data_IF_067510071444
#
_entry.id   IF_067510071444
#
_cell.length_a   1.000
_cell.length_b   1.000
_cell.length_c   1.000
_cell.angle_alpha   90.00
_cell.angle_beta   90.00
_cell.angle_gamma   90.00
#
_symmetry.space_group_name_H-M   'P 1'
#
loop_
_entity.id
_entity.type
_entity.pdbx_description
1 polymer ?
#
# COMPACT_ATOMS: atom_id res chain seq x y z
N UNK A 1 -3.10 0.58 -12.78
CA UNK A 1 -3.55 1.59 -12.86
C UNK A 1 -4.86 1.65 -11.95
N UNK A 2 -5.77 1.06 -12.18
CA UNK A 2 -7.13 0.63 -11.40
C UNK A 2 -6.84 1.27 -9.85
N UNK A 3 -5.62 0.30 -8.97
CA UNK A 3 -5.20 0.21 -7.90
C UNK A 3 -5.10 2.16 -7.73
N UNK A 4 -4.03 2.62 -8.44
CA UNK A 4 -3.56 4.06 -8.17
C UNK A 4 -5.07 5.34 -8.60
N UNK A 5 -6.02 4.77 -9.20
CA UNK A 5 -7.44 5.52 -9.01
C UNK A 5 -7.90 5.22 -8.27
N UNK A 6 -7.97 4.04 -7.70
CA UNK A 6 -8.91 3.55 -6.40
C UNK A 6 -7.64 4.55 -5.40
N UNK A 7 -6.74 4.73 -4.91
CA UNK A 7 -5.87 5.40 -4.09
C UNK A 7 -6.13 6.93 -4.00
N UNK A 8 -6.11 7.52 -5.48
CA UNK A 8 -6.14 8.58 -5.63
C UNK A 8 -7.76 9.17 -5.15
N UNK A 9 -8.85 8.25 -5.31
CA UNK A 9 -10.43 8.42 -4.68
C UNK A 9 -10.19 8.88 -3.51
N UNK A 10 -9.55 7.47 -2.88
CA UNK A 10 -9.55 7.66 -1.90
C UNK A 10 -8.97 8.64 -0.59
N UNK A 11 -7.58 8.95 -1.25
CA UNK A 11 -7.12 10.03 -0.58
C UNK A 11 -8.02 11.49 -0.97
N UNK A 12 -8.11 11.41 -2.54
CA UNK A 12 -9.08 13.26 -2.24
C UNK A 12 -10.14 12.95 -1.44
N UNK A 13 -11.37 11.55 -1.25
CA UNK A 13 -12.53 11.83 -0.61
C UNK A 13 -11.90 11.93 0.71
N UNK A 14 -10.60 11.65 1.30
CA UNK A 14 -10.70 11.26 2.60
C UNK A 14 -9.91 13.10 3.39
N UNK A 15 -9.75 13.94 2.21
CA UNK A 15 -8.86 15.02 2.29
C UNK A 15 -9.98 16.45 2.08
N UNK A 16 -10.78 15.94 1.17
CA UNK A 16 -12.01 16.87 0.40
C UNK A 16 -13.28 16.74 1.05
N UNK A 17 -13.31 15.48 1.61
CA UNK A 17 -14.94 15.52 1.90
C UNK A 17 -15.95 15.38 0.76
N UNK A 18 -15.60 15.35 -1.09
CA UNK A 18 -16.49 15.21 -1.88
C UNK A 18 -15.73 13.96 -2.77
N UNK A 19 -17.00 13.03 -2.70
CA UNK A 19 -16.82 11.75 -3.39
C UNK A 19 -16.47 11.95 -4.76
N UNK A 20 -15.08 11.09 -5.34
CA UNK A 20 -14.84 10.82 -6.50
C UNK A 20 -15.94 9.53 -6.98
N UNK A 21 -16.34 9.94 -8.09
CA UNK A 21 -16.82 8.45 -8.55
C UNK A 21 -16.12 7.72 -9.70
N UNK A 22 -15.96 6.47 -9.19
CA UNK A 22 -14.64 5.86 -9.83
C UNK A 22 -15.14 5.17 -11.14
N UNK A 23 -17.03 5.20 -11.47
CA UNK A 23 -17.78 4.86 -12.24
C UNK A 23 -18.38 5.41 -13.51
N UNK A 24 -18.10 7.16 -12.98
CA UNK A 24 -18.86 7.77 -13.77
C UNK A 24 -18.53 8.61 -15.17
N UNK A 25 -19.15 8.63 -16.16
CA UNK A 25 -19.72 9.30 -17.77
C UNK A 25 -19.54 10.48 -17.33
N UNK A 26 -18.60 11.23 -16.14
CA UNK A 26 -19.43 13.05 -16.18
C UNK A 26 -18.04 13.06 -16.00
N UNK A 27 -17.65 14.45 -16.74
CA UNK A 27 -15.95 15.04 -15.96
C UNK A 27 -16.06 15.73 -14.53
N UNK A 28 -15.33 14.77 -13.81
CA UNK A 28 -15.01 15.19 -12.64
C UNK A 28 -13.79 16.09 -13.17
N UNK A 29 -13.43 17.77 -12.29
CA UNK A 29 -12.07 18.04 -13.18
C UNK A 29 -10.84 17.71 -12.21
N UNK A 30 -11.34 16.76 -11.16
CA UNK A 30 -9.97 15.96 -10.59
C UNK A 30 -10.04 14.85 -11.09
N UNK A 31 -8.45 14.78 -11.98
CA UNK A 31 -7.70 13.55 -12.52
C UNK A 31 -6.82 13.13 -11.79
N UNK A 32 -6.01 12.18 -11.76
CA UNK A 32 -4.77 11.92 -10.87
C UNK A 32 -3.38 12.70 -11.99
N UNK A 33 -2.87 13.50 -11.04
CA UNK A 33 -1.69 14.61 -11.83
C UNK A 33 -0.01 13.63 -11.56
N UNK A 34 0.59 13.97 -12.73
CA UNK A 34 1.55 13.46 -13.17
C UNK A 34 2.60 13.33 -11.99
N UNK A 35 2.83 13.90 -11.07
CA UNK A 35 3.14 13.94 -10.06
C UNK A 35 2.52 13.27 -8.57
N UNK A 36 1.13 12.48 -8.84
CA UNK A 36 0.70 11.73 -8.01
C UNK A 36 0.99 10.48 -8.40
N UNK A 37 0.65 9.93 -9.90
CA UNK A 37 1.72 8.72 -9.92
C UNK A 37 3.23 8.63 -10.08
N UNK A 38 4.06 9.80 -9.82
CA UNK A 38 5.45 9.61 -9.47
C UNK A 38 5.34 9.06 -7.87
N UNK A 39 4.23 9.90 -7.10
CA UNK A 39 4.91 9.50 -5.37
C UNK A 39 3.96 8.12 -5.28
N UNK A 40 2.44 8.04 -6.43
CA UNK A 40 2.42 6.43 -5.81
C UNK A 40 3.32 5.18 -6.28
N UNK A 41 4.24 5.62 -7.53
CA UNK A 41 5.05 4.35 -8.41
C UNK A 41 6.10 4.32 -7.65
N UNK A 42 6.97 5.42 -7.13
CA UNK A 42 8.19 5.42 -6.55
C UNK A 42 8.49 4.55 -5.67
N UNK A 43 7.23 4.16 -4.28
CA UNK A 43 7.86 3.84 -3.29
C UNK A 43 7.90 1.94 -4.20
N UNK A 44 6.92 1.81 -4.97
CA UNK A 44 6.74 0.91 -5.76
C UNK A 44 7.85 -0.04 -6.29
N UNK A 45 8.09 0.87 -6.88
CA UNK A 45 9.72 1.04 -7.68
C UNK A 45 10.74 0.26 -6.69
N UNK A 46 11.32 1.05 -5.88
CA UNK A 46 12.28 0.89 -4.53
C UNK A 46 11.86 -0.63 -4.28
N UNK A 47 10.80 -0.88 -4.07
CA UNK A 47 10.22 -2.22 -3.17
C UNK A 47 10.84 -3.38 -3.94
N UNK A 48 10.74 -3.16 -5.60
CA UNK A 48 10.66 -3.85 -6.66
C UNK A 48 12.19 -3.89 -6.16
N UNK A 49 13.09 -2.75 -6.81
CA UNK A 49 14.66 -2.93 -6.55
C UNK A 49 14.75 -3.71 -5.60
N UNK A 50 14.45 -3.26 -4.21
CA UNK A 50 15.19 -3.68 -3.38
C UNK A 50 15.04 -5.48 -3.39
N UNK A 51 14.07 -5.92 -3.56
CA UNK A 51 13.40 -7.36 -4.16
C UNK A 51 14.55 -8.35 -4.47
N UNK A 52 14.99 -7.75 -5.85
CA UNK A 52 15.39 -8.16 -6.95
C UNK A 52 17.03 -8.36 -6.37
N UNK A 53 17.13 -6.87 -5.64
CA UNK A 53 18.64 -6.64 -5.14
C UNK A 53 19.23 -7.56 -4.24
N UNK A 54 18.14 -8.12 -3.04
CA UNK A 54 18.23 -8.89 -2.11
C UNK A 54 18.17 -10.62 -2.39
N UNK A 55 17.91 -10.84 -3.68
CA UNK A 55 17.72 -11.96 -4.61
C UNK A 55 19.31 -11.96 -5.00
N UNK A 56 19.72 -11.26 -5.53
CA UNK A 56 21.36 -11.29 -6.16
C UNK A 56 22.09 -11.32 -5.15
N UNK A 57 21.80 -10.76 -4.27
CA UNK A 57 22.64 -11.09 -2.90
C UNK A 57 23.07 -12.17 -2.14
N UNK A 58 21.34 -12.55 -2.08
CA UNK A 58 21.39 -13.94 -1.32
C UNK A 58 22.00 -15.33 -2.31
N UNK A 59 21.91 -14.81 -3.19
CA UNK A 59 22.21 -16.12 -4.68
C UNK A 59 23.87 -15.85 -4.30
N UNK A 60 24.23 -15.22 -4.43
CA UNK A 60 26.02 -14.37 -4.96
C UNK A 60 26.47 -14.70 -3.52
N UNK A 61 25.85 -15.06 -2.02
CA UNK A 61 26.55 -15.56 -0.98
C UNK A 61 26.38 -16.76 -0.44
N UNK A 62 25.72 -17.06 -1.50
CA UNK A 62 25.12 -18.95 -0.72
C UNK A 62 25.40 -19.87 -1.87
N UNK A 63 25.76 -21.14 -1.26
CA UNK A 63 26.04 -21.97 -2.97
C UNK A 63 24.99 -22.44 -3.56
N UNK A 64 25.12 -22.24 -5.41
CA UNK A 64 23.74 -22.58 -6.02
C UNK A 64 22.70 -23.92 -5.27
N UNK A 65 23.20 -25.16 -4.75
CA UNK A 65 22.86 -25.91 -3.86
C UNK A 65 22.22 -25.98 -2.93
N UNK A 66 21.87 -24.52 -1.77
CA UNK A 66 21.85 -24.51 -0.57
C UNK A 66 20.47 -23.90 -0.90
N UNK A 67 19.72 -23.35 -1.57
CA UNK A 67 18.77 -22.56 -1.74
C UNK A 67 17.84 -22.71 -2.95
N UNK A 68 16.84 -23.43 -3.05
CA UNK A 68 15.45 -23.81 -4.06
C UNK A 68 15.31 -21.64 -4.20
N UNK A 69 14.66 -21.53 -5.40
CA UNK A 69 14.38 -20.54 -5.87
C UNK A 69 13.43 -19.51 -4.74
N UNK A 70 12.34 -20.48 -3.93
CA UNK A 70 11.03 -20.24 -3.06
C UNK A 70 12.12 -20.00 -2.07
N UNK A 71 12.86 -20.77 -1.54
CA UNK A 71 13.46 -20.06 -0.34
C UNK A 71 14.09 -18.29 -0.20
N UNK A 72 15.12 -18.62 -1.70
CA UNK A 72 15.44 -16.87 -1.51
C UNK A 72 14.20 -16.17 -2.14
N UNK A 73 12.79 -16.04 -2.18
CA UNK A 73 12.42 -15.38 -2.40
C UNK A 73 11.51 -15.32 -1.15
N UNK A 74 11.31 -16.10 0.15
CA UNK A 74 11.14 -15.67 1.08
C UNK A 74 12.25 -15.00 1.84
N UNK A 75 13.57 -14.93 1.42
CA UNK A 75 14.42 -14.76 2.55
C UNK A 75 14.21 -12.48 1.41
N UNK A 76 14.47 -12.58 0.60
CA UNK A 76 13.99 -11.09 -0.41
C UNK A 76 12.61 -10.74 0.30
N UNK A 77 11.31 -11.31 0.72
CA UNK A 77 9.99 -10.64 1.25
C UNK A 77 10.75 -10.39 2.64
N UNK A 78 11.72 -10.86 3.43
CA UNK A 78 11.63 -10.40 4.80
C UNK A 78 12.02 -9.44 4.82
N UNK A 79 13.06 -9.27 4.26
CA UNK A 79 13.95 -7.60 4.10
C UNK A 79 13.16 -7.11 3.92
N UNK A 80 12.54 -7.24 2.13
CA UNK A 80 12.05 -6.07 1.43
C UNK A 80 10.96 -5.42 2.33
N UNK A 81 10.30 -6.35 2.50
CA UNK A 81 8.43 -5.53 3.58
C UNK A 81 8.97 -4.62 4.31
N UNK A 82 9.96 -4.68 5.39
CA UNK A 82 10.39 -4.16 6.28
C UNK A 82 10.83 -2.63 6.03
N UNK A 83 11.74 -2.64 4.82
CA UNK A 83 12.54 -1.49 4.49
C UNK A 83 11.02 -0.84 3.30
N UNK A 84 9.97 -1.19 2.89
CA UNK A 84 8.49 -0.65 2.11
C UNK A 84 7.91 -0.09 3.38
N UNK A 85 8.50 -0.67 4.33
CA UNK A 85 7.51 0.08 5.46
C UNK A 85 8.15 0.96 6.19
N UNK A 86 9.26 1.43 6.40
CA UNK A 86 9.95 2.69 6.86
C UNK A 86 10.36 3.22 4.79
N UNK A 87 9.99 3.46 3.96
CA UNK A 87 10.29 4.02 2.50
C UNK A 87 8.85 4.79 2.88
N UNK A 88 7.41 3.99 3.28
CA UNK A 88 6.69 4.23 3.32
C UNK A 88 6.23 5.34 4.21
N UNK A 89 6.76 4.89 5.70
CA UNK A 89 6.65 5.88 6.01
C UNK A 89 7.82 7.29 6.39
N UNK A 90 8.40 7.68 5.07
CA UNK A 90 9.54 8.37 4.54
C UNK A 90 8.93 9.38 3.76
N UNK A 91 7.96 8.82 2.89
CA UNK A 91 8.04 9.15 1.40
C UNK A 91 6.14 9.25 1.50
N UNK A 92 5.49 8.36 2.58
CA UNK A 92 3.89 8.08 2.16
C UNK A 92 3.08 9.43 2.29
N UNK A 93 3.40 10.51 2.95
CA UNK A 93 2.75 11.85 2.80
C UNK A 93 2.83 12.53 1.72
N UNK A 94 3.42 12.06 0.65
CA UNK A 94 3.42 12.67 -1.27
C UNK A 94 2.62 12.49 -1.55
N UNK A 95 1.82 11.10 -1.43
CA UNK A 95 0.69 10.31 -2.33
C UNK A 95 -0.92 11.75 -2.26
N UNK A 96 -1.30 11.92 -0.81
CA UNK A 96 -2.38 12.47 -0.22
C UNK A 96 -2.06 14.22 -0.67
N UNK A 97 -0.50 14.96 -0.48
CA UNK A 97 -0.01 16.04 -1.21
C UNK A 97 -0.34 16.03 -2.22
N UNK A 98 -0.13 15.18 -3.13
CA UNK A 98 -0.04 14.95 -4.68
C UNK A 98 -1.56 14.96 -5.09
N UNK A 99 -3.07 14.12 -4.52
CA UNK A 99 -3.70 14.22 -4.25
C UNK A 99 -4.64 15.40 -4.61
N UNK A 100 -4.12 16.65 -3.83
CA UNK A 100 -4.61 17.94 -3.20
C UNK A 100 -3.68 19.10 -3.70
N UNK A 101 -2.68 18.58 -5.00
CA UNK A 101 -1.99 19.39 -5.95
C UNK A 101 -1.01 20.43 -5.12
N UNK A 102 -0.67 19.38 -3.41
CA UNK A 102 0.56 20.39 -2.64
C UNK A 102 1.45 20.15 -3.46
N UNK A 103 3.05 20.84 -2.88
CA UNK A 103 4.53 20.65 -3.10
C UNK A 103 4.55 18.88 -2.65
N UNK A 104 4.95 18.59 -3.83
CA UNK A 104 5.89 17.22 -3.46
C UNK A 104 7.18 17.11 -3.57
N UNK A 105 7.52 18.28 -3.75
CA UNK A 105 8.96 17.96 -3.69
C UNK A 105 9.56 17.18 -2.85
N UNK A 106 10.91 17.04 -2.67
CA UNK A 106 11.39 15.90 -1.77
C UNK A 106 12.14 16.14 -0.45
N UNK A 107 12.19 18.30 -0.60
CA UNK A 107 12.64 19.16 0.36
C UNK A 107 11.41 18.88 1.24
N UNK A 108 10.17 19.06 0.71
CA UNK A 108 8.69 19.38 1.31
C UNK A 108 8.53 17.73 2.17
N UNK A 109 8.37 16.75 1.24
CA UNK A 109 8.46 15.45 1.70
C UNK A 109 9.09 15.01 2.89
N UNK A 110 10.57 15.34 2.91
CA UNK A 110 11.14 15.05 3.78
C UNK A 110 10.79 15.82 5.03
N UNK A 111 10.69 16.88 4.97
CA UNK A 111 9.94 18.47 6.21
C UNK A 111 8.86 17.22 6.69
N UNK A 112 7.88 16.90 6.17
CA UNK A 112 6.73 16.31 6.52
C UNK A 112 7.02 14.96 6.99
N UNK A 113 7.59 14.45 6.82
CA UNK A 113 7.81 12.89 6.88
C UNK A 113 8.69 13.07 8.32
N UNK A 114 9.70 13.93 8.24
CA UNK A 114 10.84 14.21 9.92
C UNK A 114 9.25 14.09 11.26
N UNK A 115 8.07 15.00 10.43
CA UNK A 115 7.22 15.39 11.87
C UNK A 115 6.17 13.73 11.85
N UNK A 116 5.79 13.52 10.81
CA UNK A 116 4.99 12.61 10.84
C UNK A 116 5.46 11.06 10.92
N UNK A 117 6.63 10.91 11.20
CA UNK A 117 7.20 9.45 10.47
C UNK A 117 7.05 8.16 11.69
N UNK A 118 7.24 8.47 12.37
CA UNK A 118 7.22 7.69 13.86
C UNK A 118 5.31 7.43 14.07
N UNK A 119 4.67 8.38 13.61
CA UNK A 119 3.34 8.40 13.74
C UNK A 119 2.47 7.43 12.70
N UNK A 120 3.27 7.60 11.53
CA UNK A 120 3.25 6.52 10.06
C UNK A 120 4.11 5.44 10.25
N UNK A 121 5.05 4.90 10.73
CA UNK A 121 5.17 3.52 11.10
C UNK A 121 5.19 2.74 11.59
N UNK A 122 4.65 2.92 13.14
CA UNK A 122 3.68 2.49 14.32
C UNK A 122 2.42 2.09 13.48
N UNK A 123 1.97 3.03 13.16
CA UNK A 123 0.15 2.58 12.72
C UNK A 123 0.65 1.60 11.31
N UNK A 124 1.25 1.72 10.50
CA UNK A 124 1.54 0.95 9.16
C UNK A 124 2.13 -0.61 9.86
N UNK A 125 2.99 -0.62 10.93
CA UNK A 125 3.11 -1.66 11.65
C UNK A 125 2.10 -2.41 12.28
N UNK A 126 1.47 -1.75 13.48
CA UNK A 126 0.44 -2.44 13.67
C UNK A 126 -0.82 -2.36 13.24
N UNK A 127 -1.48 -1.46 11.93
CA UNK A 127 -2.60 -1.23 11.17
C UNK A 127 -2.81 -2.52 10.40
N UNK A 128 -2.00 -2.46 9.14
CA UNK A 128 -2.26 -2.85 8.27
C UNK A 128 -0.98 -4.32 8.55
N UNK A 129 -0.18 -4.31 9.19
CA UNK A 129 0.66 -5.22 9.40
C UNK A 129 -0.13 -6.78 10.58
N UNK A 130 -0.58 -6.07 11.25
CA UNK A 130 -1.49 -7.06 12.40
C UNK A 130 -2.89 -7.58 11.46
N UNK A 131 -3.68 -6.51 10.84
CA UNK A 131 -4.63 -7.09 10.04
C UNK A 131 -4.32 -8.18 8.87
N UNK A 132 -3.22 -8.09 7.95
CA UNK A 132 -2.21 -8.84 7.18
C UNK A 132 -1.97 -10.48 7.67
N UNK A 133 -1.52 -10.37 9.65
CA UNK A 133 -1.06 -11.40 9.65
C UNK A 133 -1.99 -12.48 10.04
N UNK A 134 -3.79 -11.87 10.93
CA UNK A 134 -4.37 -12.19 11.81
C UNK A 134 -5.51 -12.85 9.66
N UNK A 135 -5.49 -12.04 8.79
CA UNK A 135 -5.75 -12.66 7.82
C UNK A 135 -5.51 -13.92 7.29
N UNK A 136 -4.00 -13.64 7.11
CA UNK A 136 -3.34 -15.20 6.65
C UNK A 136 -3.37 -16.07 7.58
N UNK A 137 -3.14 -15.98 9.35
CA UNK A 137 -3.98 -16.98 9.99
C UNK A 137 -5.54 -17.62 9.55
N UNK A 138 -6.22 -16.91 9.12
CA UNK A 138 -7.45 -17.37 9.06
C UNK A 138 -7.55 -18.17 7.87
N UNK A 139 -6.33 -17.74 6.51
CA UNK A 139 -7.01 -18.33 5.22
C UNK A 139 -5.78 -19.43 5.60
N UNK A 140 -4.79 -19.12 6.08
CA UNK A 140 -4.12 -20.83 6.24
C UNK A 140 -4.85 -21.58 7.08
N UNK A 141 -6.01 -21.70 8.28
CA UNK A 141 -6.88 -22.31 8.89
C UNK A 141 -7.65 -22.53 8.56
N UNK A 142 -8.35 -22.07 7.26
CA UNK A 142 -9.12 -21.88 6.29
C UNK A 142 -8.94 -23.50 5.07
N UNK A 143 -7.72 -23.06 4.74
CA UNK A 143 -6.94 -24.11 4.12
C UNK A 143 -6.52 -25.62 4.35
N UNK A 144 -5.95 -25.61 5.45
CA UNK A 144 -6.00 -26.87 6.43
C UNK A 144 -7.13 -27.64 6.39
N UNK A 145 -8.11 -26.56 6.73
CA UNK A 145 -9.74 -27.26 6.84
C UNK A 145 -10.41 -27.74 5.54
N UNK A 146 -9.81 -27.60 4.51
CA UNK A 146 -10.24 -27.96 3.32
C UNK A 146 -11.67 -26.89 2.52
N UNK A 147 -11.80 -25.37 3.76
CA UNK A 147 -12.48 -24.86 3.21
C UNK A 147 -11.55 -23.63 1.94
N UNK A 148 -10.16 -23.53 1.81
CA UNK A 148 -10.00 -22.91 0.53
C UNK A 148 -10.17 -22.99 -0.53
N UNK A 149 -10.85 -22.68 -1.30
CA UNK A 149 -11.19 -22.62 -2.52
C UNK A 149 -10.23 -22.19 -3.63
N UNK A 150 -9.40 -23.13 -4.33
CA UNK A 150 -8.88 -22.84 -5.84
C UNK A 150 -9.77 -21.72 -6.51
N UNK A 151 -8.66 -20.74 -7.51
CA UNK A 151 -9.08 -20.21 -8.49
C UNK A 151 -9.47 -20.87 -9.66
N UNK A 152 -10.61 -20.89 -9.99
CA UNK A 152 -11.14 -21.87 -11.16
C UNK A 152 -10.41 -21.39 -12.47
N UNK A 153 -9.62 -22.29 -13.08
CA UNK A 153 -8.83 -22.00 -14.50
C UNK A 153 -9.53 -21.66 -15.37
N UNK A 154 -10.92 -21.90 -15.54
CA UNK A 154 -12.31 -21.86 -16.46
C UNK A 154 -13.48 -21.38 -15.87
N UNK A 155 -14.19 -21.17 -16.85
CA UNK A 155 -15.44 -19.88 -16.12
C UNK A 155 -16.37 -21.11 -16.26
N UNK A 156 -16.32 -22.80 -16.31
CA UNK A 156 -16.95 -23.25 -15.99
C UNK A 156 -16.93 -24.05 -14.89
N UNK A 157 -15.87 -23.84 -14.17
CA UNK A 157 -15.18 -24.22 -12.77
C UNK A 157 -15.67 -23.21 -11.62
N UNK A 158 -16.80 -22.15 -11.92
CA UNK A 158 -17.05 -21.22 -11.31
C UNK A 158 -18.33 -21.65 -10.15
N UNK A 159 -17.83 -22.08 -8.90
CA UNK A 159 -18.64 -22.61 -7.77
C UNK A 159 -19.16 -21.46 -6.92
N UNK A 160 -20.33 -21.20 -6.43
CA UNK A 160 -20.55 -19.98 -5.77
C UNK A 160 -19.89 -19.72 -4.31
N UNK A 161 -19.21 -21.13 -3.99
CA UNK A 161 -18.43 -21.07 -3.00
C UNK A 161 -16.83 -20.56 -3.29
N UNK A 162 -16.21 -20.90 -4.34
CA UNK A 162 -15.36 -20.23 -4.99
C UNK A 162 -15.37 -18.31 -5.47
N UNK A 163 -16.72 -18.36 -5.72
CA UNK A 163 -16.67 -17.08 -5.56
C UNK A 163 -16.89 -16.16 -4.60
N UNK A 164 -17.46 -16.49 -4.01
CA UNK A 164 -17.61 -16.24 -2.14
C UNK A 164 -16.46 -15.84 -1.89
N UNK A 165 -15.69 -16.76 -1.55
CA UNK A 165 -14.00 -16.61 -0.98
C UNK A 165 -13.24 -16.05 -1.96
N UNK A 166 -13.45 -15.82 -3.02
CA UNK A 166 -12.53 -14.98 -4.05
C UNK A 166 -12.94 -13.55 -3.72
N UNK A 167 -13.99 -13.17 -3.74
CA UNK A 167 -14.51 -11.82 -3.27
C UNK A 167 -14.32 -11.10 -2.00
N UNK A 168 -14.91 -11.91 -1.39
CA UNK A 168 -14.11 -11.83 0.33
C UNK A 168 -12.70 -11.42 0.28
N UNK A 169 -11.94 -12.08 -0.18
CA UNK A 169 -10.31 -12.23 -0.06
C UNK A 169 -10.32 -11.08 -1.09
N UNK A 170 -10.92 -10.75 -2.07
CA UNK A 170 -10.48 -9.17 -2.23
C UNK A 170 -10.86 -8.08 -1.79
N UNK A 171 -12.03 -8.10 -1.54
CA UNK A 171 -12.36 -6.89 -0.43
C UNK A 171 -11.50 -6.74 0.97
N UNK A 172 -11.28 -8.14 1.35
CA UNK A 172 -9.84 -7.77 2.75
C UNK A 172 -9.01 -7.27 2.14
N UNK A 173 -8.41 -7.18 0.94
CA UNK A 173 -6.88 -7.22 0.03
C UNK A 173 -7.21 -5.43 0.19
N UNK A 174 -8.53 -4.89 -0.28
CA UNK A 174 -8.56 -3.67 -0.09
C UNK A 174 -8.90 -2.62 0.83
N UNK A 175 -8.91 -3.35 1.54
CA UNK A 175 -9.52 -3.29 3.33
C UNK A 175 -8.01 -2.34 3.44
N UNK A 176 -6.99 -3.44 3.54
CA UNK A 176 -6.02 -2.97 4.28
C UNK A 176 -5.02 -1.63 3.28
N UNK A 177 -5.69 -1.82 1.84
CA UNK A 177 -4.76 -0.41 0.73
C UNK A 177 -5.98 1.01 1.60
N UNK A 178 -7.13 0.49 1.99
CA UNK A 178 -7.69 1.95 2.54
C UNK A 178 -7.08 2.04 4.04
N UNK A 179 -6.68 1.41 4.91
CA UNK A 179 -6.36 1.58 6.20
C UNK A 179 -4.73 1.93 6.22
N UNK A 180 -4.21 2.08 4.77
CA UNK A 180 -2.96 2.25 4.71
C UNK A 180 -2.88 4.12 3.92
N UNK A 181 -4.09 4.22 2.75
CA UNK A 181 -4.36 5.16 2.48
C UNK A 181 -4.94 6.38 3.65
N UNK A 182 -5.69 5.98 4.71
CA UNK A 182 -6.34 6.39 5.97
C UNK A 182 -5.46 7.37 6.79
N UNK A 183 -4.13 6.29 7.01
CA UNK A 183 -2.91 6.35 7.61
C UNK A 183 -2.34 8.04 7.19
N UNK A 184 -2.01 7.50 5.71
CA UNK A 184 -1.11 8.56 5.13
C UNK A 184 -2.07 10.13 5.17
N UNK A 185 -3.22 10.15 4.80
CA UNK A 185 -4.17 11.44 5.06
C UNK A 185 -4.68 11.99 6.28
N UNK A 186 -4.06 11.15 7.52
CA UNK A 186 -4.58 11.21 9.08
C UNK A 186 -3.26 12.11 9.07
N UNK A 187 -2.07 11.46 8.78
CA UNK A 187 -0.59 11.96 9.14
C UNK A 187 -0.06 13.04 8.03
N UNK A 188 -1.36 13.82 6.80
CA UNK A 188 -0.42 14.68 5.93
C UNK A 188 -1.49 15.85 6.60
N UNK A 189 -2.92 15.70 7.26
CA UNK A 189 -3.70 16.44 7.85
C UNK A 189 -3.19 16.99 9.10
N UNK A 190 -2.58 16.37 9.87
CA UNK A 190 -1.55 16.63 11.60
C UNK A 190 -0.56 17.26 11.07
N UNK A 191 0.08 17.01 10.10
CA UNK A 191 1.13 17.79 9.37
C UNK A 191 0.94 19.69 9.07
N UNK A 192 -0.09 19.53 7.89
CA UNK A 192 -0.27 21.21 7.57
C UNK A 192 -1.81 21.90 8.74
N UNK A 193 -2.52 21.11 9.67
CA UNK A 193 -2.79 21.73 10.48
C UNK A 193 -1.89 22.50 11.74
N UNK A 194 -0.98 21.17 12.12
CA UNK A 194 0.20 21.91 12.97
C UNK A 194 1.25 23.27 12.38
N UNK A 195 1.13 23.13 11.08
CA UNK A 195 1.99 24.29 10.13
C UNK A 195 0.85 25.21 9.99
N UNK A 196 -0.43 25.51 10.66
CA UNK A 196 -1.80 26.57 10.15
C UNK A 196 -1.28 27.59 11.21
N UNK A 197 -1.14 26.52 12.63
CA UNK A 197 -1.14 27.26 14.26
C UNK A 197 -0.17 28.07 14.49
N UNK A 198 1.43 27.38 13.39
CA UNK A 198 2.64 27.70 13.66
C UNK A 198 2.59 29.55 13.25
N UNK A 199 1.86 29.56 12.28
CA UNK A 199 1.42 30.73 11.18
C UNK A 199 0.64 31.63 11.87
N UNK A 200 -0.22 31.34 12.94
CA UNK A 200 -1.02 32.56 13.62
C UNK A 200 -0.95 32.86 15.10
N UNK A 201 0.54 32.23 15.50
CA UNK A 201 1.28 32.33 16.57
C UNK A 201 2.66 33.33 16.67
#
# INVERSE_FOLDING_TARGET
MVYGYLAFAFHFTLLTGTTVSVFQFFPQNSSPSWSFWVAFLLPIFFLILAMVTTIFIVKSTLPDEALSGREALGYAMLFSIPLFGVLLAAVGTMIPAATIRTSTGVRAALRRARRSFWFILWRLVTGPTVFSLIFMGVALTLDQQGFASEVPETFAGITVSNAVYQTVAGFLGIFNTALTASIFSMAYTRVEEGRKLQLSS
#
